data_IF_178718706214
#
_entry.id   IF_178718706214
#
_cell.length_a   1.000
_cell.length_b   1.000
_cell.length_c   1.000
_cell.angle_alpha   90.00
_cell.angle_beta   90.00
_cell.angle_gamma   90.00
#
_symmetry.space_group_name_H-M   'P 1'
#
loop_
_entity.id
_entity.type
_entity.pdbx_description
1 polymer ?
#
# COMPACT_ATOMS: atom_id res chain seq x y z
N UNK A 1 -25.61 0.23 9.69
CA UNK A 1 -25.66 -0.33 8.51
C UNK A 1 -25.51 -1.87 8.84
N UNK A 2 -25.76 -3.11 8.35
CA UNK A 2 -25.86 -4.02 7.83
C UNK A 2 -24.98 -4.62 6.63
N UNK A 3 -23.93 -5.06 6.44
CA UNK A 3 -22.65 -5.39 5.70
C UNK A 3 -22.29 -7.21 5.43
N UNK A 4 -21.33 -7.53 4.56
CA UNK A 4 -21.00 -8.59 4.83
C UNK A 4 -19.81 -8.37 4.92
N UNK A 5 -18.57 -8.95 5.94
CA UNK A 5 -16.80 -8.27 5.76
C UNK A 5 -16.87 -10.13 6.04
N UNK A 6 -15.34 -9.97 5.65
CA UNK A 6 -14.26 -10.82 5.84
C UNK A 6 -13.69 -11.20 7.23
N UNK A 7 -13.96 -11.93 8.15
CA UNK A 7 -13.44 -11.98 9.35
C UNK A 7 -12.32 -13.14 9.38
N UNK A 8 -11.37 -12.69 9.84
CA UNK A 8 -9.81 -13.00 9.94
C UNK A 8 -9.48 -13.33 11.62
N UNK A 9 -9.06 -14.47 11.70
CA UNK A 9 -8.06 -15.26 13.31
C UNK A 9 -7.42 -16.26 13.04
N UNK A 10 -6.35 -15.28 13.59
CA UNK A 10 -5.23 -15.99 13.28
C UNK A 10 -4.62 -16.49 12.16
N UNK A 11 -4.64 -18.60 12.34
CA UNK A 11 -3.90 -19.22 11.06
C UNK A 11 -5.35 -19.61 10.53
N UNK A 12 -6.66 -19.42 11.22
CA UNK A 12 -7.78 -20.19 10.65
C UNK A 12 -7.87 -19.48 9.14
N UNK A 13 -8.90 -19.93 8.40
CA UNK A 13 -9.71 -19.49 7.20
C UNK A 13 -10.22 -18.86 7.29
N UNK A 14 -10.71 -17.47 6.24
CA UNK A 14 -11.19 -16.17 6.64
C UNK A 14 -12.80 -16.72 6.03
N UNK A 15 -13.32 -16.22 6.87
CA UNK A 15 -14.62 -16.49 6.42
C UNK A 15 -15.54 -14.92 6.09
N UNK A 16 -16.74 -15.11 5.19
CA UNK A 16 -17.59 -14.49 5.33
C UNK A 16 -18.89 -14.06 6.02
N UNK A 17 -18.69 -13.16 6.43
CA UNK A 17 -19.96 -13.05 7.94
C UNK A 17 -20.73 -11.50 7.67
N UNK A 18 -22.34 -11.52 8.31
CA UNK A 18 -22.97 -10.78 7.95
C UNK A 18 -22.36 -9.93 9.49
N UNK A 19 -22.36 -8.54 9.01
CA UNK A 19 -21.75 -7.63 10.15
C UNK A 19 -22.66 -6.64 9.83
N UNK A 20 -22.49 -5.11 11.30
CA UNK A 20 -22.81 -4.49 11.23
C UNK A 20 -21.98 -3.10 11.44
N UNK A 21 -21.99 -2.26 10.52
CA UNK A 21 -21.11 -0.96 10.67
C UNK A 21 -21.73 0.11 11.37
N UNK A 22 -21.02 0.65 12.25
CA UNK A 22 -21.77 1.95 13.01
C UNK A 22 -22.12 3.01 12.05
N UNK A 23 -22.95 4.12 12.81
CA UNK A 23 -23.27 5.15 12.17
C UNK A 23 -21.93 6.05 11.62
N UNK A 24 -21.90 6.82 10.97
CA UNK A 24 -20.64 7.50 10.88
C UNK A 24 -20.74 9.13 10.94
N UNK A 25 -20.12 9.33 11.92
CA UNK A 25 -19.87 10.89 12.64
C UNK A 25 -19.53 11.83 11.59
N UNK A 26 -19.56 12.77 12.26
CA UNK A 26 -19.84 14.35 11.51
C UNK A 26 -19.12 14.55 10.41
N UNK A 27 -17.34 13.86 10.72
CA UNK A 27 -16.57 14.01 9.78
C UNK A 27 -16.09 12.40 9.18
N UNK A 28 -16.99 11.70 8.97
CA UNK A 28 -16.57 10.33 9.04
C UNK A 28 -18.03 10.16 7.53
N UNK A 29 -17.47 9.18 6.49
CA UNK A 29 -18.58 9.08 5.41
C UNK A 29 -18.88 7.39 5.45
N UNK A 30 -19.63 6.51 4.48
CA UNK A 30 -19.68 4.98 4.16
C UNK A 30 -19.79 5.06 2.71
N UNK A 31 -18.35 4.46 2.41
CA UNK A 31 -18.34 3.94 0.89
C UNK A 31 -18.50 2.75 1.11
N UNK A 32 -19.50 2.37 0.09
CA UNK A 32 -19.59 0.58 -0.20
C UNK A 32 -18.36 0.53 -1.06
N UNK A 33 -17.87 -0.33 -0.81
CA UNK A 33 -16.71 -1.15 -1.46
C UNK A 33 -16.83 -1.72 -2.88
N UNK A 34 -16.63 -1.41 -3.94
CA UNK A 34 -16.19 -1.58 -5.54
C UNK A 34 -15.45 -2.87 -5.42
N UNK A 35 -14.13 -2.64 -4.79
CA UNK A 35 -12.91 -3.22 -5.23
C UNK A 35 -11.55 -2.88 -3.76
N UNK A 36 -11.48 -3.68 -3.58
CA UNK A 36 -10.27 -3.19 -2.24
C UNK A 36 -8.78 -4.26 -2.56
N UNK A 37 -7.68 -3.55 -2.34
CA UNK A 37 -6.33 -4.60 -2.92
C UNK A 37 -6.44 -5.14 -1.51
N UNK A 38 -4.99 -6.41 -1.90
CA UNK A 38 -4.72 -6.94 -0.80
C UNK A 38 -2.95 -6.76 -0.27
N UNK A 39 -2.78 -6.10 0.59
CA UNK A 39 -1.34 -6.17 0.67
C UNK A 39 -0.52 -6.97 2.05
N UNK A 40 0.62 -7.05 1.92
CA UNK A 40 1.02 -7.62 2.99
C UNK A 40 1.16 -7.68 4.44
N UNK A 41 0.74 -6.15 4.39
CA UNK A 41 0.30 -5.55 5.67
C UNK A 41 -0.86 -6.00 6.87
N UNK A 42 -1.43 -6.64 5.73
CA UNK A 42 -3.25 -6.94 6.23
C UNK A 42 -2.69 -8.77 7.00
N UNK A 43 -1.83 -9.12 6.09
CA UNK A 43 -1.14 -10.66 6.73
C UNK A 43 -0.29 -10.23 7.65
N UNK A 44 0.41 -9.44 8.00
CA UNK A 44 1.41 -9.02 9.12
C UNK A 44 0.73 -9.07 10.51
N UNK A 45 -0.46 -7.63 10.30
CA UNK A 45 -1.32 -7.89 11.05
C UNK A 45 -2.18 -8.73 11.92
N UNK A 46 -2.57 -9.46 10.51
CA UNK A 46 -3.35 -11.25 10.85
C UNK A 46 -2.43 -11.77 11.59
N UNK A 47 -1.50 -12.07 11.63
CA UNK A 47 -0.26 -12.82 12.38
C UNK A 47 0.04 -12.20 13.74
N UNK A 48 -0.56 -10.80 13.63
CA UNK A 48 0.29 -10.15 15.13
C UNK A 48 -1.03 -10.05 16.13
N UNK A 49 -2.50 -9.87 15.08
CA UNK A 49 -3.37 -9.74 16.21
C UNK A 49 -3.73 -11.13 16.98
N UNK A 50 -3.32 -12.31 16.23
CA UNK A 50 -3.48 -13.67 16.70
C UNK A 50 -4.98 -14.22 16.76
N UNK A 51 -5.72 -14.88 17.41
CA UNK A 51 -7.26 -15.04 17.48
C UNK A 51 -7.99 -13.95 18.19
N UNK A 52 -7.32 -13.04 17.94
CA UNK A 52 -8.59 -11.69 17.93
C UNK A 52 -9.30 -11.43 16.86
N UNK A 53 -10.88 -11.50 16.45
CA UNK A 53 -11.31 -11.43 15.38
C UNK A 53 -11.44 -10.06 15.16
N UNK A 54 -10.75 -9.74 13.72
CA UNK A 54 -10.93 -8.82 12.76
C UNK A 54 -11.24 -8.67 11.37
N UNK A 55 -11.50 -7.31 10.98
CA UNK A 55 -11.62 -7.54 9.70
C UNK A 55 -10.81 -6.19 8.99
N UNK A 56 -10.10 -6.73 8.27
CA UNK A 56 -8.65 -5.95 7.37
C UNK A 56 -9.35 -5.51 6.21
N UNK A 57 -7.89 -5.20 5.68
CA UNK A 57 -8.01 -4.06 4.30
C UNK A 57 -8.21 -2.65 4.33
N UNK A 58 -7.34 -2.36 3.75
CA UNK A 58 -6.47 -0.78 3.92
C UNK A 58 -6.44 -0.12 2.34
N UNK A 59 -6.93 -0.76 1.55
CA UNK A 59 -6.73 -0.45 -0.07
C UNK A 59 -8.11 -0.48 -0.56
N UNK A 60 -9.31 0.43 -0.10
CA UNK A 60 -10.51 0.03 -0.51
C UNK A 60 -10.41 1.42 -1.62
N UNK A 61 -11.54 0.83 -2.40
CA UNK A 61 -12.46 1.91 -4.04
C UNK A 61 -13.50 2.03 -3.92
N UNK A 62 -14.57 2.41 -3.87
CA UNK A 62 -15.55 2.64 -4.20
C UNK A 62 -16.66 3.64 -3.80
N UNK A 63 -18.00 3.79 -4.06
CA UNK A 63 -18.76 4.92 -3.89
C UNK A 63 -19.44 5.52 -2.44
N UNK A 64 -19.43 7.04 -2.46
CA UNK A 64 -19.93 7.20 -1.28
C UNK A 64 -21.06 7.06 -1.24
N UNK A 65 -22.01 6.43 -0.22
CA UNK A 65 -23.39 6.07 0.24
C UNK A 65 -24.09 7.00 1.27
N UNK A 66 -23.03 8.05 2.32
CA UNK A 66 -23.40 8.29 3.48
C UNK A 66 -22.41 9.35 3.89
N UNK A 67 -22.75 10.57 4.00
CA UNK A 67 -21.84 11.73 4.53
C UNK A 67 -22.47 12.16 6.24
N UNK A 68 -20.83 12.55 7.00
CA UNK A 68 -21.42 13.21 7.92
C UNK A 68 -21.76 14.38 8.04
N UNK A 69 -22.16 15.19 8.94
CA UNK A 69 -23.04 16.37 8.78
C UNK A 69 -21.85 17.83 8.49
N UNK A 70 -20.36 17.57 8.95
CA UNK A 70 -19.46 18.42 8.74
C UNK A 70 -18.43 18.08 7.43
N UNK A 71 -18.95 17.00 6.92
CA UNK A 71 -18.17 16.60 5.20
C UNK A 71 -18.35 17.62 4.65
N UNK A 72 -17.63 17.83 3.50
CA UNK A 72 -17.54 19.03 2.58
C UNK A 72 -16.13 18.74 1.27
N UNK A 73 -16.26 18.91 0.34
CA UNK A 73 -15.69 18.11 -0.71
C UNK A 73 -15.93 17.04 -1.19
N UNK A 74 -16.87 16.17 -0.46
CA UNK A 74 -17.72 14.78 -1.18
C UNK A 74 -18.93 15.16 -1.62
N UNK A 75 -19.62 14.40 -2.20
CA UNK A 75 -20.93 13.92 -2.09
C UNK A 75 -21.51 12.74 -2.78
N UNK A 76 -22.68 12.44 -2.38
CA UNK A 76 -23.22 10.97 -2.21
C UNK A 76 -22.79 11.00 -3.84
N UNK A 77 -22.11 9.50 -3.94
CA UNK A 77 -21.97 9.08 -5.35
C UNK A 77 -21.14 9.22 -5.81
N UNK A 78 -19.84 10.16 -5.53
CA UNK A 78 -18.53 10.01 -5.11
C UNK A 78 -18.10 8.72 -5.32
N UNK A 79 -17.14 8.45 -6.51
CA UNK A 79 -16.19 7.51 -6.33
C UNK A 79 -14.70 7.36 -6.08
N UNK A 80 -14.64 6.87 -4.82
CA UNK A 80 -13.50 7.46 -3.75
C UNK A 80 -12.33 6.22 -3.53
N UNK A 81 -11.01 6.34 -3.61
CA UNK A 81 -9.98 5.44 -3.60
C UNK A 81 -9.85 6.13 -1.52
N UNK A 82 -10.03 4.93 -0.64
CA UNK A 82 -9.67 5.03 1.03
C UNK A 82 -8.46 4.59 1.07
N UNK A 83 -7.28 5.65 1.38
CA UNK A 83 -6.15 5.65 1.93
C UNK A 83 -6.18 5.59 3.39
N UNK A 84 -4.75 5.80 3.98
CA UNK A 84 -4.82 5.37 5.38
C UNK A 84 -5.41 7.13 5.96
N UNK A 85 -5.37 6.72 7.48
CA UNK A 85 -6.11 7.85 8.32
C UNK A 85 -4.82 8.59 8.94
N UNK A 86 -4.84 10.20 8.93
CA UNK A 86 -3.90 10.81 9.21
C UNK A 86 -5.14 12.18 9.91
N UNK A 87 -4.03 12.62 11.09
CA UNK A 87 -5.32 13.75 11.94
C UNK A 87 -5.26 15.33 11.21
N UNK A 88 -4.51 15.31 10.15
CA UNK A 88 -4.44 16.71 9.54
C UNK A 88 -3.65 17.79 10.06
N UNK A 89 -3.70 17.78 11.17
CA UNK A 89 -3.62 18.98 11.86
C UNK A 89 -2.08 18.73 12.67
N UNK A 90 -1.61 18.21 12.96
CA UNK A 90 -0.01 17.91 13.29
C UNK A 90 1.36 18.05 12.48
N UNK A 91 2.43 18.88 13.00
CA UNK A 91 3.57 19.14 12.51
C UNK A 91 3.45 18.60 10.74
N UNK A 92 3.68 17.38 11.07
CA UNK A 92 3.84 16.18 10.22
C UNK A 92 2.74 16.41 8.87
N UNK A 93 1.48 16.11 9.18
CA UNK A 93 0.72 16.60 8.19
C UNK A 93 0.64 17.76 7.79
N UNK A 94 0.66 19.02 8.28
CA UNK A 94 0.56 20.21 7.65
C UNK A 94 1.93 20.30 7.16
N UNK A 95 2.95 19.58 7.12
CA UNK A 95 4.53 19.76 6.31
C UNK A 95 4.43 18.74 5.34
N UNK A 96 3.05 17.99 4.87
CA UNK A 96 2.55 17.25 3.76
C UNK A 96 2.98 15.92 3.47
N UNK A 97 3.42 15.76 5.04
CA UNK A 97 3.80 13.92 5.52
C UNK A 97 3.05 13.15 6.21
N UNK A 98 1.52 13.14 5.74
CA UNK A 98 0.52 12.27 6.45
C UNK A 98 0.85 11.08 6.75
N UNK A 99 1.83 10.46 6.12
CA UNK A 99 2.26 8.88 6.54
C UNK A 99 2.99 9.07 7.88
N UNK A 100 3.48 10.14 8.71
CA UNK A 100 4.06 10.37 9.46
C UNK A 100 3.57 10.99 10.50
N UNK A 101 2.00 11.32 10.45
CA UNK A 101 1.47 11.82 11.38
C UNK A 101 1.32 11.13 12.76
N UNK A 102 1.78 12.08 13.78
CA UNK A 102 1.64 11.73 15.28
C UNK A 102 0.88 10.91 15.89
N UNK A 103 -0.59 10.78 15.37
CA UNK A 103 -1.48 9.28 15.40
C UNK A 103 -1.55 8.66 14.86
N UNK A 104 -0.48 8.38 13.99
CA UNK A 104 -0.16 7.17 12.69
C UNK A 104 -1.15 5.97 13.68
N UNK A 105 0.19 5.30 14.54
CA UNK A 105 -0.17 3.91 14.72
C UNK A 105 -1.60 3.81 16.04
N UNK A 106 -2.64 5.34 16.22
CA UNK A 106 -3.32 4.91 16.87
C UNK A 106 -4.90 5.02 15.98
N UNK A 107 -5.05 6.01 14.93
CA UNK A 107 -5.45 6.32 13.76
C UNK A 107 -5.57 4.58 13.08
N UNK A 108 -4.12 4.17 12.35
CA UNK A 108 -4.36 3.07 11.69
C UNK A 108 -4.16 1.59 12.69
N UNK A 109 -3.58 1.71 13.58
CA UNK A 109 -3.51 -0.14 14.17
C UNK A 109 -4.55 -0.48 15.09
N UNK A 110 -5.27 0.49 15.94
CA UNK A 110 -5.82 -0.17 17.26
C UNK A 110 -7.08 -0.51 17.35
N UNK A 111 -7.45 -0.34 15.91
CA UNK A 111 -8.40 -1.38 15.32
C UNK A 111 -9.52 -1.13 16.08
N UNK A 112 -9.89 0.61 16.39
CA UNK A 112 -11.39 1.52 16.53
C UNK A 112 -10.46 3.06 16.71
N UNK A 113 -11.80 4.02 16.51
CA UNK A 113 -12.01 5.26 16.67
C UNK A 113 -10.97 5.68 17.75
N UNK A 114 -10.41 6.68 17.87
CA UNK A 114 -9.24 7.45 18.77
C UNK A 114 -10.10 7.49 19.83
N UNK A 115 -11.53 7.78 20.12
CA UNK A 115 -12.34 7.72 21.64
C UNK A 115 -11.87 6.35 22.18
N UNK A 116 -11.53 5.07 21.50
CA UNK A 116 -11.86 3.75 22.01
C UNK A 116 -13.59 2.71 21.54
N UNK A 117 -14.37 4.15 20.52
CA UNK A 117 -15.53 3.25 19.82
C UNK A 117 -15.33 1.85 18.78
N UNK A 118 -15.74 1.10 18.85
CA UNK A 118 -15.78 -0.01 17.45
C UNK A 118 -16.45 1.13 16.29
N UNK A 119 -15.85 0.70 14.85
CA UNK A 119 -16.49 0.85 14.08
C UNK A 119 -17.55 -0.37 13.14
N UNK A 120 -17.72 -1.24 13.66
CA UNK A 120 -17.85 -2.42 13.19
C UNK A 120 -17.90 -3.65 14.00
N UNK A 121 -19.01 -4.36 14.53
CA UNK A 121 -19.89 -5.93 14.66
C UNK A 121 -19.53 -7.14 14.08
N UNK A 122 -19.17 -8.19 14.67
CA UNK A 122 -20.34 -9.31 14.21
C UNK A 122 -20.45 -10.09 15.22
N UNK A 123 -22.01 -10.12 15.39
CA UNK A 123 -22.91 -11.34 16.04
C UNK A 123 -23.05 -9.99 17.08
N UNK A 124 -23.54 -8.72 17.29
CA UNK A 124 -22.93 -8.06 17.85
C UNK A 124 -21.94 -7.39 19.31
N UNK A 125 -21.09 -7.95 18.32
CA UNK A 125 -19.73 -8.81 19.22
C UNK A 125 -18.76 -7.12 18.65
N UNK A 126 -18.18 -6.18 19.28
CA UNK A 126 -17.19 -5.35 18.77
C UNK A 126 -15.69 -6.43 18.11
N UNK A 127 -15.53 -6.20 17.10
CA UNK A 127 -14.25 -6.70 16.53
C UNK A 127 -13.04 -5.84 16.30
N UNK A 128 -11.63 -6.15 15.81
CA UNK A 128 -10.80 -5.21 15.15
C UNK A 128 -11.39 -4.41 14.17
N UNK A 129 -11.39 -3.57 13.72
CA UNK A 129 -12.04 -3.14 13.04
C UNK A 129 -11.42 -1.47 12.55
N UNK A 130 -11.93 -0.35 11.67
CA UNK A 130 -11.13 0.50 11.38
C UNK A 130 -9.32 0.50 11.19
N UNK A 131 -9.24 -0.70 10.71
CA UNK A 131 -7.62 -0.73 9.91
C UNK A 131 -7.27 0.32 8.96
N UNK A 132 -6.31 0.61 9.07
CA UNK A 132 -5.62 2.10 8.25
C UNK A 132 -6.97 2.86 8.47
N UNK A 133 -8.09 3.18 9.18
CA UNK A 133 -8.92 3.68 8.85
C UNK A 133 -10.39 3.67 8.90
N UNK A 134 -10.56 2.41 8.12
CA UNK A 134 -11.52 1.98 7.16
C UNK A 134 -11.83 0.27 7.18
N UNK A 135 -11.17 -0.58 6.94
CA UNK A 135 -11.68 -2.20 7.54
C UNK A 135 -12.24 -2.75 6.07
N UNK A 136 -11.56 -2.33 4.48
CA UNK A 136 -12.59 -2.38 3.55
C UNK A 136 -12.48 -3.90 3.23
N UNK A 137 -11.78 -4.98 3.63
CA UNK A 137 -12.30 -6.22 3.21
C UNK A 137 -13.91 -6.82 4.05
N UNK A 138 -14.59 -5.45 3.50
CA UNK A 138 -16.29 -5.84 3.41
C UNK A 138 -17.22 -5.31 2.03
N UNK A 139 -18.31 -5.56 2.30
CA UNK A 139 -18.93 -4.52 1.33
C UNK A 139 -19.15 -2.79 1.59
N UNK A 140 -19.32 -2.38 2.47
CA UNK A 140 -18.99 -1.18 2.71
C UNK A 140 -18.25 -0.75 4.27
N UNK A 141 -17.17 -0.38 3.90
CA UNK A 141 -16.42 0.60 4.88
C UNK A 141 -16.52 2.10 5.41
N UNK A 142 -16.28 2.26 7.06
CA UNK A 142 -16.85 3.62 7.60
C UNK A 142 -14.80 4.39 7.35
N UNK A 143 -14.73 5.41 7.28
CA UNK A 143 -13.55 5.84 7.26
C UNK A 143 -13.82 7.62 7.15
N UNK A 144 -12.33 7.90 7.97
CA UNK A 144 -12.54 9.75 7.66
C UNK A 144 -12.81 10.48 6.44
N UNK A 145 -13.58 11.45 6.39
CA UNK A 145 -13.30 11.76 4.54
C UNK A 145 -12.65 12.61 4.22
N UNK A 146 -11.26 12.83 5.08
CA UNK A 146 -10.14 13.24 4.60
C UNK A 146 -9.27 12.56 3.97
N UNK A 147 -9.20 10.99 4.31
CA UNK A 147 -9.15 9.19 3.42
C UNK A 147 -9.44 9.29 2.43
N UNK A 148 -10.44 9.94 2.13
CA UNK A 148 -11.45 9.65 0.99
C UNK A 148 -10.41 10.48 -0.41
N UNK A 149 -10.18 9.83 -1.76
CA UNK A 149 -9.65 10.28 -2.34
C UNK A 149 -10.42 10.57 -3.75
N UNK A 150 -11.27 11.76 -4.26
CA UNK A 150 -12.08 11.48 -5.53
C UNK A 150 -11.47 10.98 -6.71
N UNK A 151 -11.71 9.83 -7.87
CA UNK A 151 -10.72 9.39 -8.58
C UNK A 151 -11.55 9.06 -9.66
N UNK A 152 -13.05 9.68 -9.90
CA UNK A 152 -13.68 9.81 -10.91
C UNK A 152 -14.01 8.49 -11.98
N UNK A 153 -14.20 8.31 -13.60
CA UNK A 153 -14.61 7.49 -13.25
C UNK A 153 -13.43 6.45 -14.41
N UNK A 154 -12.78 5.42 -13.10
CA UNK A 154 -11.86 4.91 -13.13
C UNK A 154 -11.82 3.65 -12.69
N UNK A 155 -11.51 2.48 -13.49
CA UNK A 155 -11.85 1.17 -13.04
C UNK A 155 -11.70 0.67 -11.48
N UNK A 156 -12.60 0.79 -10.54
CA UNK A 156 -12.40 0.27 -9.25
C UNK A 156 -11.43 -0.86 -8.58
N UNK A 157 -11.15 -1.55 -9.24
CA UNK A 157 -10.11 -2.49 -9.08
C UNK A 157 -8.66 -2.34 -9.78
N UNK A 158 -8.58 -1.34 -10.59
CA UNK A 158 -7.24 -0.84 -10.77
C UNK A 158 -6.45 0.19 -9.72
N UNK A 159 -7.71 0.98 -9.50
CA UNK A 159 -7.30 2.46 -8.32
C UNK A 159 -7.39 2.00 -6.86
N UNK A 160 -7.70 1.14 -6.18
CA UNK A 160 -7.56 0.01 -4.88
C UNK A 160 -6.34 0.50 -4.68
N UNK A 161 -5.64 -0.20 -5.24
CA UNK A 161 -4.25 -0.25 -4.36
C UNK A 161 -3.55 0.78 -4.53
N UNK A 162 -3.97 1.98 -5.07
CA UNK A 162 -3.83 3.07 -5.16
C UNK A 162 -3.66 3.83 -3.65
N UNK A 163 -4.92 3.12 -2.62
CA UNK A 163 -4.52 3.73 -1.17
C UNK A 163 -3.51 3.27 -0.33
N UNK A 164 -2.95 2.34 -1.30
CA UNK A 164 -1.62 2.58 0.26
C UNK A 164 -0.54 1.87 -0.71
N UNK A 165 -0.35 0.21 -1.57
CA UNK A 165 1.16 0.05 -1.97
C UNK A 165 1.20 0.48 -3.72
N UNK A 166 0.48 1.17 -4.31
CA UNK A 166 0.94 1.75 -5.45
C UNK A 166 1.26 2.99 -5.49
N UNK A 167 0.63 3.88 -4.35
CA UNK A 167 0.81 4.88 -3.77
C UNK A 167 2.38 5.04 -3.20
N UNK A 168 3.00 3.88 -2.09
CA UNK A 168 4.24 3.67 -1.63
C UNK A 168 4.72 3.98 -2.95
N UNK A 169 4.71 2.48 -3.82
CA UNK A 169 5.52 2.38 -4.60
C UNK A 169 6.25 3.71 -5.55
N UNK A 170 5.03 4.23 -6.53
CA UNK A 170 5.31 5.70 -6.65
C UNK A 170 6.21 6.79 -6.24
N UNK A 171 5.29 6.85 -4.95
CA UNK A 171 5.89 7.81 -4.05
C UNK A 171 7.43 7.32 -3.18
N UNK A 172 7.66 6.47 -3.65
CA UNK A 172 9.56 6.07 -3.10
C UNK A 172 10.12 6.72 -3.96
N UNK A 173 9.62 6.23 -5.01
CA UNK A 173 10.62 7.13 -6.76
C UNK A 173 10.35 8.41 -6.51
N UNK A 174 9.55 9.25 -6.33
CA UNK A 174 8.73 10.33 -6.93
C UNK A 174 9.37 11.63 -5.44
N UNK A 175 8.72 11.15 -4.51
CA UNK A 175 9.00 11.87 -3.49
C UNK A 175 10.66 11.63 -2.40
N UNK A 176 11.00 10.74 -2.25
CA UNK A 176 11.90 10.34 -1.22
C UNK A 176 13.72 9.88 -2.50
N UNK A 177 13.50 9.32 -3.01
CA UNK A 177 14.72 8.47 -3.55
C UNK A 177 14.74 9.84 -4.85
N UNK A 178 14.01 10.13 -5.99
CA UNK A 178 14.01 11.07 -6.79
C UNK A 178 14.97 10.98 -7.93
N UNK A 179 15.35 10.06 -8.12
CA UNK A 179 16.35 9.50 -9.42
C UNK A 179 16.00 10.76 -10.66
N UNK A 180 17.45 10.75 -10.69
CA UNK A 180 17.23 11.70 -12.52
C UNK A 180 17.84 10.98 -13.42
N UNK A 181 17.56 11.54 -14.47
CA UNK A 181 18.42 10.90 -15.82
C UNK A 181 19.62 10.87 -15.59
N UNK A 182 20.27 9.37 -16.33
CA UNK A 182 21.48 9.31 -15.86
C UNK A 182 21.53 7.95 -14.70
N UNK A 183 20.99 8.60 -13.76
CA UNK A 183 20.61 7.87 -12.76
C UNK A 183 20.48 6.07 -13.00
N UNK A 184 20.54 5.40 -12.01
CA UNK A 184 20.06 3.91 -12.24
C UNK A 184 19.84 3.53 -10.67
N UNK A 185 17.96 3.16 -10.69
CA UNK A 185 17.66 2.46 -9.52
C UNK A 185 17.65 0.91 -9.76
N UNK A 186 18.24 0.10 -8.14
CA UNK A 186 17.74 -1.08 -8.07
C UNK A 186 16.56 -0.94 -7.29
N UNK A 187 15.54 -1.37 -7.86
CA UNK A 187 14.48 -2.52 -7.03
C UNK A 187 14.18 -3.63 -6.66
N UNK A 188 14.61 -4.03 -5.19
CA UNK A 188 14.27 -5.19 -4.14
C UNK A 188 13.19 -5.81 -3.95
N UNK A 189 12.75 -6.92 -5.29
CA UNK A 189 11.27 -7.06 -4.72
C UNK A 189 10.52 -6.71 -6.22
N UNK A 190 10.05 -8.06 -6.84
CA UNK A 190 9.17 -7.26 -7.78
C UNK A 190 7.60 -7.42 -7.34
N UNK A 191 7.21 -7.50 -6.11
CA UNK A 191 5.74 -7.49 -5.94
C UNK A 191 5.18 -6.23 -6.14
N UNK A 192 3.90 -5.47 -5.56
CA UNK A 192 2.76 -4.60 -5.84
C UNK A 192 3.61 -3.66 -5.98
N UNK A 193 4.42 -3.02 -5.09
CA UNK A 193 5.14 -1.61 -4.42
C UNK A 193 6.62 -1.67 -5.22
N UNK A 194 7.06 -2.88 -5.52
CA UNK A 194 8.73 -2.94 -6.55
C UNK A 194 8.37 -3.08 -8.02
N UNK A 195 7.27 -3.42 -8.25
CA UNK A 195 7.01 -3.46 -9.79
C UNK A 195 6.40 -1.81 -9.95
N UNK A 196 5.39 -1.33 -8.99
CA UNK A 196 4.75 0.08 -9.30
C UNK A 196 6.22 1.26 -9.47
N UNK A 197 7.00 1.20 -8.15
CA UNK A 197 8.39 1.73 -8.31
C UNK A 197 9.55 1.94 -9.57
N UNK A 198 9.44 0.08 -9.51
CA UNK A 198 10.32 0.19 -11.26
C UNK A 198 9.13 1.11 -12.47
N UNK A 199 8.24 0.66 -12.85
CA UNK A 199 7.51 1.40 -14.06
C UNK A 199 7.56 2.64 -13.66
N UNK A 200 7.36 3.51 -12.35
CA UNK A 200 7.43 4.88 -11.94
C UNK A 200 8.75 5.70 -12.83
N UNK A 201 9.66 4.91 -12.51
CA UNK A 201 11.06 5.41 -12.62
C UNK A 201 11.36 5.28 -13.70
N UNK A 202 10.93 4.12 -14.81
CA UNK A 202 10.76 3.81 -16.23
C UNK A 202 10.82 4.99 -16.65
N UNK A 203 8.91 5.69 -16.51
CA UNK A 203 8.38 6.43 -16.97
C UNK A 203 9.21 7.99 -16.84
N UNK A 204 9.98 7.98 -16.23
CA UNK A 204 10.97 9.51 -15.54
C UNK A 204 12.36 9.26 -16.40
N UNK A 205 12.31 8.46 -16.75
CA UNK A 205 13.96 7.96 -18.07
C UNK A 205 14.78 7.47 -17.21
N UNK A 206 14.47 7.04 -15.97
CA UNK A 206 15.64 6.48 -14.96
C UNK A 206 16.01 4.81 -15.91
N UNK A 207 17.01 4.66 -15.49
CA UNK A 207 17.66 3.17 -16.00
C UNK A 207 17.22 2.26 -14.36
N UNK A 208 16.81 1.18 -14.56
CA UNK A 208 16.08 0.13 -13.65
C UNK A 208 16.48 -1.33 -14.08
N UNK A 209 16.79 -1.51 -12.58
CA UNK A 209 17.19 -2.87 -12.57
C UNK A 209 16.48 -3.76 -11.41
N UNK A 210 15.46 -4.69 -11.35
CA UNK A 210 14.52 -5.24 -10.65
C UNK A 210 15.52 -6.75 -10.11
N UNK A 211 15.35 -6.94 -9.17
CA UNK A 211 15.52 -7.85 -8.21
C UNK A 211 14.51 -8.98 -8.04
N UNK A 212 14.04 -10.19 -8.86
CA UNK A 212 13.36 -10.20 -8.07
C UNK A 212 13.45 -12.25 -8.52
N UNK A 213 12.87 -12.70 -7.50
CA UNK A 213 13.51 -14.61 -7.86
C UNK A 213 12.05 -15.52 -8.44
N UNK A 214 11.07 -14.44 -8.11
CA UNK A 214 10.08 -15.35 -8.85
C UNK A 214 9.33 -14.56 -10.57
N UNK A 215 9.74 -15.86 -11.30
CA UNK A 215 9.84 -15.22 -12.68
C UNK A 215 8.48 -14.99 -13.14
N UNK A 216 7.66 -15.36 -13.12
CA UNK A 216 5.88 -14.58 -13.20
C UNK A 216 6.22 -13.17 -13.03
N UNK A 217 6.56 -12.44 -11.92
CA UNK A 217 6.73 -11.20 -11.68
C UNK A 217 7.76 -10.43 -12.25
N UNK A 218 9.05 -11.00 -12.72
CA UNK A 218 9.82 -10.14 -13.77
C UNK A 218 9.34 -9.60 -15.31
N UNK A 219 8.30 -10.89 -15.66
CA UNK A 219 7.72 -10.20 -17.08
C UNK A 219 7.44 -9.01 -17.39
N UNK A 220 6.35 -8.11 -16.24
CA UNK A 220 6.10 -6.88 -17.01
C UNK A 220 7.06 -5.56 -16.51
N UNK A 221 7.54 -5.75 -15.41
CA UNK A 221 8.99 -4.81 -15.75
C UNK A 221 10.01 -5.18 -16.87
N UNK A 222 10.37 -6.54 -17.39
CA UNK A 222 11.16 -6.33 -18.29
C UNK A 222 10.38 -5.92 -19.51
N UNK A 223 9.56 -6.14 -20.09
CA UNK A 223 8.44 -6.11 -20.92
C UNK A 223 8.71 -4.38 -20.78
N UNK A 224 8.28 -3.43 -19.73
CA UNK A 224 8.15 -2.26 -19.58
C UNK A 224 9.89 -1.58 -20.10
N UNK A 225 11.22 -2.64 -20.11
CA UNK A 225 12.28 -1.69 -20.16
C UNK A 225 13.14 -1.79 -18.97
N UNK A 226 12.47 -2.73 -18.21
CA UNK A 226 13.84 -2.97 -16.92
C UNK A 226 15.02 -3.93 -17.10
N UNK A 227 16.24 -3.90 -16.78
CA UNK A 227 16.96 -5.24 -16.52
C UNK A 227 16.51 -5.99 -15.09
N UNK A 228 16.02 -6.78 -15.84
CA UNK A 228 15.32 -8.13 -14.30
C UNK A 228 16.74 -9.26 -14.16
N UNK A 229 17.26 -9.15 -12.52
CA UNK A 229 17.65 -10.46 -12.22
C UNK A 229 17.13 -10.98 -10.92
N UNK A 230 17.54 -12.67 -11.21
CA UNK A 230 16.49 -13.69 -10.05
C UNK A 230 17.08 -13.10 -8.97
N UNK A 231 18.87 -12.84 -8.56
CA UNK A 231 19.58 -12.61 -6.87
C UNK A 231 20.35 -11.55 -7.50
N UNK A 232 20.35 -10.94 -6.53
CA UNK A 232 21.19 -9.73 -6.42
C UNK A 232 22.56 -10.51 -6.19
N UNK A 233 22.98 -11.57 -6.43
CA UNK A 233 24.82 -12.13 -6.71
C UNK A 233 24.57 -12.22 -8.12
N UNK A 234 23.67 -12.18 -8.92
CA UNK A 234 23.52 -11.47 -10.35
C UNK A 234 24.58 -10.86 -10.56
N UNK A 235 25.64 -10.29 -11.69
CA UNK A 235 26.71 -9.56 -12.08
C UNK A 235 25.09 -8.19 -12.54
N UNK A 236 25.53 -7.42 -11.93
CA UNK A 236 24.79 -6.16 -12.32
C UNK A 236 25.42 -5.09 -12.30
N UNK A 237 25.34 -3.75 -12.80
CA UNK A 237 26.10 -2.35 -12.85
C UNK A 237 26.12 -1.95 -11.49
N UNK A 238 27.05 -1.12 -11.41
CA UNK A 238 27.07 -0.26 -10.11
C UNK A 238 25.19 0.68 -9.75
N UNK A 239 24.68 0.97 -8.71
CA UNK A 239 23.43 2.08 -8.72
C UNK A 239 23.49 2.63 -7.71
N UNK A 240 22.72 4.18 -8.38
CA UNK A 240 22.88 5.52 -7.67
C UNK A 240 21.59 5.01 -6.87
N UNK A 241 21.05 4.62 -6.64
CA UNK A 241 19.32 4.18 -5.79
C UNK A 241 18.93 2.84 -6.06
N UNK A 242 18.71 2.82 -4.33
CA UNK A 242 18.13 1.34 -4.15
C UNK A 242 16.54 1.38 -3.80
N UNK A 243 15.81 1.02 -4.17
CA UNK A 243 14.26 0.43 -3.22
C UNK A 243 13.95 -0.76 -2.57
N UNK A 244 14.23 -1.00 -1.33
CA UNK A 244 14.44 -2.31 -0.81
C UNK A 244 12.97 -2.63 0.00
N UNK A 245 12.26 -3.40 -0.96
CA UNK A 245 10.62 -3.75 -0.13
C UNK A 245 10.59 -4.90 0.37
N UNK A 246 11.57 -5.69 0.56
CA UNK A 246 11.61 -6.97 0.99
C UNK A 246 11.76 -6.70 2.67
N UNK A 247 12.53 -5.93 3.30
CA UNK A 247 12.70 -5.66 4.56
C UNK A 247 13.72 -6.74 5.24
N UNK A 248 14.51 -7.75 4.11
CA UNK A 248 15.76 -8.86 4.68
C UNK A 248 16.83 -7.91 4.82
N UNK A 249 17.20 -8.42 6.33
CA UNK A 249 18.74 -8.11 6.72
C UNK A 249 20.21 -8.50 5.46
N UNK A 250 19.66 -9.51 4.95
CA UNK A 250 20.69 -9.89 3.47
C UNK A 250 20.64 -8.78 2.84
N UNK A 251 19.50 -8.68 2.16
CA UNK A 251 18.80 -7.79 1.08
C UNK A 251 19.70 -5.90 1.33
N UNK A 252 19.38 -5.50 2.63
CA UNK A 252 19.62 -3.96 2.93
C UNK A 252 21.16 -4.25 2.81
N UNK A 253 22.19 -5.03 3.38
CA UNK A 253 23.37 -5.43 3.48
C UNK A 253 24.09 -5.32 1.87
N UNK A 254 23.59 -6.14 1.33
CA UNK A 254 23.92 -6.09 -0.15
C UNK A 254 23.23 -5.03 -1.23
N UNK A 255 22.46 -4.47 -0.75
CA UNK A 255 21.98 -2.91 -1.34
C UNK A 255 23.29 -2.30 -1.29
N UNK A 256 23.50 -2.21 0.19
CA UNK A 256 24.91 -1.26 0.82
C UNK A 256 26.08 -1.42 -0.29
N UNK A 257 25.99 -2.82 -0.57
CA UNK A 257 27.46 -2.95 -1.21
C UNK A 257 27.18 -2.63 -2.82
N UNK A 258 25.86 -2.73 -3.53
CA UNK A 258 25.72 -2.26 -4.69
C UNK A 258 26.17 -0.87 -4.71
N UNK A 259 25.61 0.00 -4.25
CA UNK A 259 25.71 1.12 -3.86
C UNK A 259 26.85 2.07 -4.29
N UNK A 260 26.88 3.09 -5.17
CA UNK A 260 28.23 3.85 -5.87
C UNK A 260 28.22 5.03 -4.50
N UNK A 261 29.24 5.48 -4.53
CA UNK A 261 29.49 6.57 -3.31
C UNK A 261 28.11 7.71 -3.48
N UNK A 262 27.83 8.09 -2.26
CA UNK A 262 27.04 9.26 -2.24
C UNK A 262 25.37 8.50 -2.73
N UNK A 263 25.37 7.47 -2.94
CA UNK A 263 23.89 7.39 -2.78
C UNK A 263 22.95 6.61 -2.15
N UNK A 264 21.73 5.96 -2.21
CA UNK A 264 20.74 6.53 -1.69
C UNK A 264 19.98 4.84 -1.64
N UNK A 265 19.64 4.34 -0.43
CA UNK A 265 18.80 3.17 -0.20
C UNK A 265 17.19 4.02 0.75
N UNK A 266 16.33 3.80 -0.03
CA UNK A 266 14.98 3.32 0.71
C UNK A 266 14.77 2.45 1.14
N UNK A 267 14.12 2.15 2.57
CA UNK A 267 13.65 1.17 2.53
C UNK A 267 12.11 1.07 3.08
N UNK A 268 11.04 0.31 2.64
CA UNK A 268 9.85 0.08 2.73
C UNK A 268 9.33 -1.25 3.17
N UNK A 269 10.12 -2.51 2.98
CA UNK A 269 9.74 -3.71 3.25
C UNK A 269 9.75 -3.75 4.78
N UNK A 270 8.86 -4.28 5.34
CA UNK A 270 8.63 -4.68 7.09
C UNK A 270 8.94 -6.26 7.06
N UNK A 271 10.33 -5.93 7.94
CA UNK A 271 11.37 -7.13 7.81
C UNK A 271 11.49 -6.72 10.10
N UNK A 272 12.68 -7.15 9.92
CA UNK A 272 12.87 -7.12 11.79
C UNK A 272 13.34 -6.14 11.85
N UNK A 273 13.08 -5.87 13.21
CA UNK A 273 13.32 -4.55 14.59
C UNK A 273 14.58 -4.06 13.93
N UNK A 274 15.32 -4.99 13.74
CA UNK A 274 17.55 -4.57 13.95
C UNK A 274 17.96 -5.00 12.76
N UNK A 275 18.82 -4.38 11.94
CA UNK A 275 19.69 -4.79 11.18
C UNK A 275 21.07 -4.29 11.42
N UNK A 276 21.96 -5.02 11.18
CA UNK A 276 23.62 -5.07 11.20
C UNK A 276 23.73 -4.09 10.01
N UNK A 277 24.85 -2.86 10.46
CA UNK A 277 25.30 -1.66 9.29
C UNK A 277 26.68 -2.22 9.35
N UNK A 278 27.62 -1.80 8.31
CA UNK A 278 28.97 -1.35 8.22
C UNK A 278 28.85 0.23 8.40
N UNK A 279 29.11 0.39 9.47
CA UNK A 279 29.03 2.27 9.71
C UNK A 279 30.75 2.58 9.07
N UNK A 280 31.50 2.34 9.01
CA UNK A 280 32.77 2.49 8.48
C UNK A 280 32.55 2.89 7.02
N UNK A 281 31.60 2.00 5.81
CA UNK A 281 31.21 1.94 4.69
C UNK A 281 30.17 3.47 4.52
N UNK A 282 29.45 3.07 5.39
CA UNK A 282 28.39 3.88 5.46
C UNK A 282 28.69 5.53 5.30
N UNK A 283 30.13 5.66 6.00
CA UNK A 283 30.55 6.79 6.63
C UNK A 283 31.62 7.39 5.74
N UNK A 284 32.38 6.41 4.63
CA UNK A 284 33.74 6.59 3.77
C UNK A 284 32.99 6.71 2.41
N UNK A 285 31.82 6.37 2.27
CA UNK A 285 31.79 6.51 0.88
C UNK A 285 30.01 7.09 0.71
N UNK A 286 29.91 8.17 2.00
CA UNK A 286 29.17 8.77 2.26
C UNK A 286 27.69 8.30 1.99
N UNK A 287 27.18 7.33 1.86
CA UNK A 287 25.96 6.49 2.09
C UNK A 287 24.64 7.34 2.73
N UNK A 288 23.70 7.02 2.22
CA UNK A 288 22.39 7.74 2.73
C UNK A 288 21.23 6.50 3.01
N UNK A 289 20.68 6.34 4.05
CA UNK A 289 19.56 5.48 3.93
C UNK A 289 18.32 6.73 5.03
N UNK A 290 17.01 6.15 4.08
CA UNK A 290 15.93 6.85 4.34
C UNK A 290 14.68 5.62 4.53
N UNK A 291 13.91 5.16 5.47
CA UNK A 291 13.02 4.88 5.70
C UNK A 291 12.05 6.13 4.76
N UNK A 292 10.89 4.50 4.49
CA UNK A 292 9.64 5.33 3.66
C UNK A 292 8.21 4.66 4.18
N UNK A 293 7.81 5.34 4.24
CA UNK A 293 5.97 5.25 4.86
C UNK A 293 5.17 5.69 3.99
N UNK A 294 4.34 5.09 3.27
CA UNK A 294 3.05 5.72 2.13
C UNK A 294 3.86 6.52 1.04
N UNK A 295 5.04 6.41 0.86
CA UNK A 295 5.57 6.59 -0.03
C UNK A 295 6.10 8.43 0.18
N UNK A 296 5.93 8.79 1.16
CA UNK A 296 6.58 10.13 1.66
C UNK A 296 5.21 10.67 0.92
N UNK A 297 4.07 10.46 0.94
CA UNK A 297 3.05 11.16 0.10
C UNK A 297 2.10 11.98 0.65
N UNK A 298 1.19 12.93 -0.06
CA UNK A 298 0.26 13.60 0.00
C UNK A 298 -1.22 12.49 -0.51
N UNK A 299 -1.87 11.81 -0.12
CA UNK A 299 -2.56 10.67 -1.05
C UNK A 299 -3.55 11.96 -2.05
N UNK A 300 -4.09 13.05 -1.35
CA UNK A 300 -4.24 13.87 -1.93
C UNK A 300 -4.06 14.33 -3.22
N UNK A 301 -2.91 14.36 -3.33
CA UNK A 301 -1.83 15.09 -4.41
C UNK A 301 -1.75 13.94 -5.46
N UNK A 302 -1.20 12.96 -4.64
CA UNK A 302 -0.73 11.63 -5.41
C UNK A 302 -1.43 10.84 -6.25
N UNK A 303 -2.74 10.52 -5.70
CA UNK A 303 -3.44 9.84 -6.36
C UNK A 303 -3.98 10.31 -8.06
N UNK A 304 -4.40 11.51 -7.64
CA UNK A 304 -4.52 11.61 -8.94
C UNK A 304 -3.67 11.62 -10.00
N UNK A 305 -2.22 12.34 -9.34
CA UNK A 305 -1.36 12.28 -10.71
C UNK A 305 -0.96 11.14 -11.47
N UNK A 306 -1.39 9.60 -10.24
CA UNK A 306 -0.62 8.31 -10.91
C UNK A 306 -2.17 8.10 -11.49
N UNK A 307 -3.63 8.52 -11.55
CA UNK A 307 -4.42 8.11 -12.21
C UNK A 307 -3.91 8.71 -13.68
N UNK A 308 -3.55 10.13 -13.76
CA UNK A 308 -3.45 10.72 -15.07
C UNK A 308 -2.30 10.11 -15.77
N UNK A 309 -1.14 9.56 -15.22
CA UNK A 309 -0.17 8.54 -16.02
C UNK A 309 -0.82 7.23 -16.02
N UNK A 310 -1.45 6.78 -15.23
CA UNK A 310 -1.76 5.83 -15.86
C UNK A 310 -3.05 5.75 -16.82
N UNK A 311 -4.38 6.39 -17.06
CA UNK A 311 -4.54 7.00 -18.45
C UNK A 311 -3.56 7.62 -19.40
N UNK A 312 -2.94 7.92 -19.55
CA UNK A 312 -1.70 8.39 -20.32
C UNK A 312 -0.98 7.22 -20.90
N UNK A 313 -0.98 5.86 -20.18
CA UNK A 313 -0.51 4.84 -20.84
C UNK A 313 1.33 4.76 -19.99
N UNK A 314 1.45 5.76 -19.07
CA UNK A 314 2.66 5.49 -18.71
C UNK A 314 3.05 4.75 -18.05
N UNK A 315 2.27 4.50 -16.88
CA UNK A 315 1.85 3.28 -15.72
C UNK A 315 0.53 2.15 -16.08
N UNK A 316 1.31 0.99 -16.61
CA UNK A 316 0.43 0.00 -17.19
C UNK A 316 -0.54 -0.43 -15.48
N UNK A 317 -0.43 -0.20 -14.77
CA UNK A 317 -1.51 -0.05 -13.20
C UNK A 317 -2.40 -1.50 -13.22
N UNK A 318 -3.65 -1.44 -14.66
CA UNK A 318 -4.34 -2.31 -14.77
C UNK A 318 -3.46 -4.17 -14.91
N UNK A 319 -2.39 -3.99 -15.26
CA UNK A 319 -1.70 -5.24 -15.82
C UNK A 319 -0.74 -5.70 -14.74
N UNK A 320 -0.61 -5.37 -13.36
CA UNK A 320 -0.40 -5.78 -12.47
C UNK A 320 -1.50 -6.58 -11.49
N UNK A 321 -2.65 -6.15 -11.67
CA UNK A 321 -4.31 -6.37 -10.93
C UNK A 321 -4.99 -7.71 -11.42
N UNK A 322 -5.02 -8.58 -10.42
CA UNK A 322 -5.93 -9.64 -10.67
C UNK A 322 -7.04 -9.71 -9.81
N UNK A 323 -8.09 -10.10 -10.26
CA UNK A 323 -9.38 -9.99 -9.38
C UNK A 323 -10.18 -11.30 -8.62
N UNK A 324 -10.47 -11.04 -7.89
CA UNK A 324 -10.77 -12.27 -6.92
C UNK A 324 -12.17 -11.99 -5.77
N UNK A 325 -13.35 -12.49 -6.08
CA UNK A 325 -14.58 -12.80 -5.09
C UNK A 325 -13.57 -12.68 -3.76
N UNK A 326 -14.67 -11.47 -3.00
CA UNK A 326 -14.35 -11.22 -1.73
C UNK A 326 -14.04 -12.57 -0.51
N UNK A 327 -15.20 -13.17 -0.67
CA UNK A 327 -14.80 -15.00 0.19
C UNK A 327 -13.20 -15.31 -0.11
N UNK A 328 -12.76 -15.22 -1.21
CA UNK A 328 -11.77 -15.74 -1.85
C UNK A 328 -10.25 -14.84 -1.44
N UNK A 329 -10.20 -14.52 -0.30
CA UNK A 329 -9.28 -13.73 0.70
C UNK A 329 -8.02 -14.43 0.51
N UNK A 330 -8.32 -15.90 1.30
CA UNK A 330 -7.10 -16.82 1.46
C UNK A 330 -6.63 -17.57 0.26
N UNK A 331 -7.57 -17.73 -0.81
CA UNK A 331 -7.05 -17.92 -2.20
C UNK A 331 -5.95 -16.75 -2.64
N UNK A 332 -6.88 -15.92 -2.68
CA UNK A 332 -5.81 -14.70 -3.37
C UNK A 332 -4.68 -14.26 -2.61
N UNK A 333 -4.35 -14.50 -1.50
CA UNK A 333 -3.15 -14.46 -0.97
C UNK A 333 -2.41 -15.76 -0.98
N UNK A 334 -3.04 -16.98 -1.06
CA UNK A 334 -1.68 -18.19 -1.79
C UNK A 334 -1.44 -18.34 -2.91
N UNK A 335 -2.33 -17.46 -4.11
CA UNK A 335 -2.04 -17.42 -5.53
C UNK A 335 -1.07 -16.38 -5.55
N UNK A 336 -1.11 -15.16 -4.28
CA UNK A 336 0.33 -14.28 -4.72
C UNK A 336 1.52 -14.52 -4.21
N UNK A 337 1.40 -15.72 -2.87
CA UNK A 337 2.65 -16.38 -2.59
C UNK A 337 3.20 -17.29 -3.18
N UNK A 338 2.22 -17.71 -4.04
CA UNK A 338 2.95 -19.01 -5.40
C UNK A 338 3.39 -18.02 -6.50
N UNK A 339 2.80 -16.44 -6.23
CA UNK A 339 3.60 -15.77 -7.25
C UNK A 339 2.40 -15.79 -9.41
N UNK A 340 1.52 -16.13 -8.77
CA UNK A 340 0.99 -16.74 -9.67
C UNK A 340 0.14 -14.65 -9.81
N UNK A 341 0.36 -13.91 -9.15
CA UNK A 341 -0.60 -12.78 -8.91
C UNK A 341 0.37 -11.92 -8.25
N UNK A 342 0.45 -10.45 -8.84
CA UNK A 342 1.32 -9.42 -8.39
C UNK A 342 0.32 -8.57 -7.34
N UNK A 343 -0.72 -8.26 -7.48
CA UNK A 343 -1.57 -7.29 -7.14
C UNK A 343 -2.94 -8.13 -6.73
N UNK A 344 -3.29 -8.91 -5.75
CA UNK A 344 -4.72 -9.60 -5.82
C UNK A 344 -5.73 -8.19 -5.43
N UNK A 345 -6.90 -8.17 -6.02
CA UNK A 345 -7.65 -7.24 -5.74
C UNK A 345 -9.11 -7.85 -5.61
N UNK A 346 -10.02 -7.69 -4.10
CA UNK A 346 -10.82 -8.55 -3.84
C UNK A 346 -12.14 -7.83 -4.42
N UNK A 347 -13.45 -8.93 -4.71
CA UNK A 347 -14.40 -7.33 -5.25
C UNK A 347 -15.86 -7.98 -4.30
N UNK A 348 -16.37 -7.34 -3.90
CA UNK A 348 -17.69 -7.82 -2.84
C UNK A 348 -18.78 -8.04 -3.90
N UNK A 349 -19.04 -7.30 -4.94
CA UNK A 349 -20.25 -7.50 -5.77
C UNK A 349 -20.03 -8.92 -6.87
N UNK A 350 -19.23 -9.59 -6.62
CA UNK A 350 -18.70 -10.76 -7.35
C UNK A 350 -19.44 -12.13 -6.89
#
# INVERSE_FOLDING_TARGET
MRVSAVLSRGAAPSELVDAELDDPRSDEVIVRIEAVGVCHTDLVTRQRLGERPAVLGHEGCGTVEHLGSAVTGLAVGDRVVVSFASCGGCDQCRAGLPGYCAWATALNGSGRRLDGSPTIRVRGEPVFGSFFGQSSFATAALADARSCVPVGDVSPEVVAPLGCGFLTGAGAVLNVLRPRHGDRLLVIGGGGVGSVAALTALSEGVEVVVAEPVLARRTLPERCGATVVASLDEPMPSVTHVLDTTGRPESIARALALLQPCGVLALVGLGPAEVSLDVWALMTRGLRIRGCVEGDADPALLIPDLIRRYQRGLLPLDRLVTTYPLADLDRAVADQRAGLTTKPVLLPGG
#
